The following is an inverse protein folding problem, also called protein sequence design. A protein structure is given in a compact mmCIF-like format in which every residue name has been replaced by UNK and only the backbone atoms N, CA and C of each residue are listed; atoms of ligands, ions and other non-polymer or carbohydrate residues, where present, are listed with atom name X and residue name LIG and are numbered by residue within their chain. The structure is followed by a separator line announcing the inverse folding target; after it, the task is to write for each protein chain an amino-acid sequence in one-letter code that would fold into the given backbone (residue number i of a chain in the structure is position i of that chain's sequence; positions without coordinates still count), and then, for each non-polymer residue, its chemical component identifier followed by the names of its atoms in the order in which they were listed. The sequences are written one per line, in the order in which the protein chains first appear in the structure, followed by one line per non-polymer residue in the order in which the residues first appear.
data_IF_704511678826
#
_entry.id   IF_704511678826
#
_cell.length_a   1.000
_cell.length_b   1.000
_cell.length_c   1.000
_cell.angle_alpha   90.00
_cell.angle_beta   90.00
_cell.angle_gamma   90.00
#
_symmetry.space_group_name_H-M   'P 1'
#
loop_
_entity.id
_entity.type
_entity.pdbx_description
1 polymer ?
#
# COMPACT_ATOMS: atom_id res chain seq x y z
N UNK A 1 -26.74 -19.43 1.19
CA UNK A 1 -26.00 -18.31 1.40
C UNK A 1 -25.73 -17.85 3.05
N UNK A 2 -24.58 -17.64 3.46
CA UNK A 2 -24.51 -17.63 4.86
C UNK A 2 -23.21 -16.22 4.77
N UNK A 3 -23.31 -14.72 4.93
CA UNK A 3 -22.30 -14.21 5.21
C UNK A 3 -21.68 -14.06 6.82
N UNK A 4 -20.30 -14.40 6.26
CA UNK A 4 -19.45 -14.74 7.63
C UNK A 4 -18.66 -13.49 8.08
N UNK A 5 -18.66 -13.21 8.89
CA UNK A 5 -17.58 -11.79 9.74
C UNK A 5 -16.95 -12.84 10.62
N UNK A 6 -15.42 -12.08 10.26
CA UNK A 6 -14.28 -13.32 11.02
C UNK A 6 -13.40 -12.17 11.43
N UNK A 7 -13.39 -12.50 12.82
CA UNK A 7 -12.29 -11.86 14.07
C UNK A 7 -11.07 -12.90 13.95
N UNK A 8 -9.57 -13.16 13.47
CA UNK A 8 -9.16 -13.22 13.54
C UNK A 8 -7.90 -12.91 14.56
N UNK A 9 -7.48 -13.40 15.29
CA UNK A 9 -6.46 -12.94 16.73
C UNK A 9 -5.53 -13.63 16.53
N UNK A 10 -3.87 -12.92 16.46
CA UNK A 10 -3.16 -14.06 16.67
C UNK A 10 -3.13 -14.53 18.25
N UNK A 11 -2.61 -15.40 18.32
CA UNK A 11 -2.18 -16.45 19.58
C UNK A 11 -1.17 -16.96 19.74
N UNK A 12 -0.04 -16.52 19.04
CA UNK A 12 1.31 -16.99 19.03
C UNK A 12 1.75 -16.31 19.80
N UNK A 13 3.41 -17.27 20.28
CA UNK A 13 4.13 -16.85 21.30
C UNK A 13 4.48 -15.33 21.37
N UNK A 14 4.96 -14.81 20.24
CA UNK A 14 5.27 -13.48 20.19
C UNK A 14 4.71 -12.52 20.44
N UNK A 15 2.96 -12.50 21.31
CA UNK A 15 2.37 -12.03 21.67
C UNK A 15 2.04 -12.05 22.89
N UNK A 16 3.15 -13.05 23.82
CA UNK A 16 2.87 -13.18 25.39
C UNK A 16 3.18 -12.49 26.56
N UNK A 17 2.05 -12.08 27.12
CA UNK A 17 2.47 -10.78 27.96
C UNK A 17 3.04 -9.69 27.44
N UNK A 18 2.48 -9.37 26.19
CA UNK A 18 2.87 -8.03 25.07
C UNK A 18 1.31 -7.36 25.67
N UNK A 19 1.54 -6.22 26.75
CA UNK A 19 0.71 -5.18 27.00
C UNK A 19 0.07 -4.34 26.26
N UNK A 20 1.17 -3.96 25.25
CA UNK A 20 0.83 -2.94 24.04
C UNK A 20 -0.21 -4.17 23.09
N UNK A 21 0.25 -4.90 22.66
CA UNK A 21 -0.62 -5.82 22.10
C UNK A 21 -1.69 -6.03 21.92
N UNK A 22 -1.88 -6.63 23.55
CA UNK A 22 -3.43 -6.68 24.38
C UNK A 22 -4.21 -5.88 24.18
N UNK A 23 -3.84 -4.52 24.93
CA UNK A 23 -4.41 -3.79 25.65
C UNK A 23 -5.01 -2.77 24.18
N UNK A 24 -4.05 -2.95 22.81
CA UNK A 24 -4.66 -2.41 21.77
C UNK A 24 -4.94 -3.90 21.11
N UNK A 25 -5.08 -4.92 21.18
CA UNK A 25 -5.82 -6.12 20.19
C UNK A 25 -7.12 -5.50 20.60
N UNK A 26 -7.59 -5.48 22.01
CA UNK A 26 -9.04 -5.82 23.23
C UNK A 26 -10.23 -3.99 22.24
N UNK A 27 -9.16 -2.87 21.75
CA UNK A 27 -9.66 -1.76 20.89
C UNK A 27 -10.62 -2.12 19.54
N UNK A 28 -9.57 -3.11 18.97
CA UNK A 28 -10.10 -3.62 17.35
C UNK A 28 -11.20 -4.64 17.10
N UNK A 29 -11.56 -5.26 18.58
CA UNK A 29 -12.59 -6.21 18.99
C UNK A 29 -13.29 -5.18 18.89
N UNK A 30 -13.76 -4.05 19.92
CA UNK A 30 -14.79 -3.22 19.93
C UNK A 30 -15.37 -2.76 18.20
N UNK A 31 -14.01 -1.86 17.69
CA UNK A 31 -14.27 -1.81 16.02
C UNK A 31 -14.71 -2.30 14.92
N UNK A 32 -14.26 -4.10 14.87
CA UNK A 32 -15.15 -5.08 14.33
C UNK A 32 -16.41 -5.31 14.56
N UNK A 33 -16.89 -4.96 15.71
CA UNK A 33 -18.17 -5.06 16.15
C UNK A 33 -18.79 -3.68 15.15
N UNK A 34 -18.24 -3.02 15.55
CA UNK A 34 -18.93 -1.13 14.95
C UNK A 34 -19.25 -1.74 13.43
N UNK A 35 -17.93 -2.04 12.75
CA UNK A 35 -17.68 -2.27 11.23
C UNK A 35 -19.03 -3.17 10.84
N UNK A 36 -18.93 -4.62 11.63
CA UNK A 36 -20.16 -5.32 11.25
C UNK A 36 -21.51 -5.00 10.96
N UNK A 37 -22.16 -4.23 12.47
CA UNK A 37 -23.14 -3.31 11.85
C UNK A 37 -23.27 -2.85 11.03
N UNK A 38 -22.42 -1.55 10.53
CA UNK A 38 -22.13 -1.07 9.54
C UNK A 38 -22.32 -1.42 8.05
N UNK A 39 -22.23 -2.20 7.90
CA UNK A 39 -22.03 -3.25 6.63
C UNK A 39 -23.72 -4.06 6.74
N UNK A 40 -23.84 -4.33 7.50
CA UNK A 40 -25.59 -4.55 7.48
C UNK A 40 -26.39 -3.83 7.17
N UNK A 41 -26.12 -2.54 7.38
CA UNK A 41 -27.14 -1.44 7.46
C UNK A 41 -26.46 -1.12 5.94
N UNK A 42 -25.67 -1.21 5.37
CA UNK A 42 -25.03 -0.67 3.92
C UNK A 42 -25.58 -1.97 2.94
N UNK A 43 -25.77 -3.25 3.35
CA UNK A 43 -26.54 -4.21 2.47
C UNK A 43 -28.29 -3.94 2.74
N UNK A 44 -28.50 -3.84 4.42
CA UNK A 44 -29.69 -3.21 4.25
C UNK A 44 -30.34 -2.15 3.07
N UNK A 45 -29.84 -0.92 3.22
CA UNK A 45 -30.40 -0.26 2.30
C UNK A 45 -29.77 -0.65 0.95
N UNK A 46 -28.95 -1.29 0.47
CA UNK A 46 -28.35 -1.68 -0.69
C UNK A 46 -29.72 -2.16 -1.43
N UNK A 47 -30.35 -2.64 -0.62
CA UNK A 47 -31.72 -3.95 -0.98
C UNK A 47 -31.20 -5.12 -1.31
N UNK A 48 -29.62 -5.68 -1.11
CA UNK A 48 -29.45 -6.86 -0.63
C UNK A 48 -30.25 -8.18 -0.64
N UNK A 49 -30.76 -9.60 -0.77
CA UNK A 49 -31.43 -10.28 -0.39
C UNK A 49 -31.26 -10.99 1.12
N UNK A 50 -32.06 -11.11 1.59
CA UNK A 50 -31.83 -11.48 3.02
C UNK A 50 -30.71 -13.13 2.96
N UNK A 51 -29.87 -12.66 4.10
CA UNK A 51 -28.60 -14.04 4.07
C UNK A 51 -28.87 -14.17 5.50
N UNK A 52 -28.00 -15.23 5.87
CA UNK A 52 -28.12 -15.43 7.54
C UNK A 52 -26.92 -14.67 7.40
N UNK A 53 -26.79 -14.06 8.55
CA UNK A 53 -25.23 -13.62 9.32
C UNK A 53 -24.66 -14.59 10.36
N UNK A 54 -23.38 -14.62 10.58
CA UNK A 54 -22.79 -15.50 11.04
C UNK A 54 -21.09 -14.67 11.53
N UNK A 55 -21.19 -14.25 13.30
CA UNK A 55 -19.69 -13.54 13.70
C UNK A 55 -18.98 -14.78 14.15
N UNK A 56 -17.78 -14.67 13.65
CA UNK A 56 -16.60 -16.21 14.03
C UNK A 56 -15.93 -15.14 14.35
N UNK A 57 -15.22 -15.95 15.36
CA UNK A 57 -13.91 -15.61 16.73
C UNK A 57 -12.87 -16.58 16.24
N UNK A 58 -11.91 -16.77 15.80
CA UNK A 58 -10.46 -17.28 15.96
C UNK A 58 -9.63 -17.07 16.18
N UNK A 59 -8.99 -17.56 16.72
CA UNK A 59 -7.29 -17.52 17.45
C UNK A 59 -6.86 -18.21 16.41
N UNK A 60 -5.49 -17.88 16.28
CA UNK A 60 -4.75 -18.70 15.25
C UNK A 60 -3.02 -18.33 15.42
N UNK A 61 -2.74 -19.10 15.06
CA UNK A 61 -0.74 -19.23 15.33
C UNK A 61 -0.20 -20.27 14.43
N UNK A 62 0.74 -21.18 14.78
CA UNK A 62 0.45 -22.75 14.03
C UNK A 62 -0.21 -23.61 14.00
N UNK A 63 -1.42 -22.94 14.23
CA UNK A 63 -3.22 -23.96 14.36
C UNK A 63 -4.18 -22.79 13.76
N UNK A 64 -5.18 -22.67 13.90
CA UNK A 64 -6.74 -22.36 13.97
C UNK A 64 -7.60 -22.40 14.01
N UNK A 65 -8.58 -22.12 14.87
CA UNK A 65 -9.21 -22.72 15.58
C UNK A 65 -10.41 -21.62 15.91
N UNK A 66 -11.96 -21.67 16.29
CA UNK A 66 -12.96 -21.41 16.19
C UNK A 66 -12.89 -20.89 18.33
N UNK A 67 -13.41 -19.63 18.48
CA UNK A 67 -13.34 -19.47 19.91
C UNK A 67 -14.78 -18.65 19.99
N UNK A 68 -15.13 -18.53 21.22
CA UNK A 68 -16.19 -17.69 21.27
C UNK A 68 -16.06 -15.89 21.72
N UNK A 69 -16.68 -15.09 21.94
CA UNK A 69 -16.09 -13.82 22.27
C UNK A 69 -15.55 -13.51 23.40
N UNK A 70 -15.99 -14.21 24.33
CA UNK A 70 -15.80 -14.07 25.74
C UNK A 70 -14.10 -14.65 26.29
N UNK A 71 -14.15 -15.86 25.51
CA UNK A 71 -12.50 -16.44 25.19
C UNK A 71 -11.58 -15.70 24.46
N UNK A 72 -12.19 -14.90 23.37
CA UNK A 72 -10.89 -13.70 23.26
C UNK A 72 -11.07 -12.51 24.02
N UNK A 73 -11.82 -11.64 24.31
CA UNK A 73 -12.02 -11.15 25.46
C UNK A 73 -10.86 -11.54 26.29
N UNK A 74 -11.71 -12.42 27.12
CA UNK A 74 -10.27 -12.98 28.42
C UNK A 74 -9.37 -13.15 28.29
N UNK A 75 -8.64 -13.82 26.93
CA UNK A 75 -7.27 -13.77 26.49
C UNK A 75 -6.79 -12.77 26.02
N UNK A 76 -7.29 -11.74 25.49
CA UNK A 76 -6.64 -10.49 25.68
C UNK A 76 -6.21 -9.80 27.18
N UNK A 77 -7.26 -9.86 27.64
CA UNK A 77 -7.17 -9.30 29.27
C UNK A 77 -6.29 -10.38 30.00
N UNK A 78 -6.69 -11.29 30.23
CA UNK A 78 -5.15 -11.98 30.34
C UNK A 78 -3.80 -12.37 30.25
N UNK A 79 -3.39 -11.69 29.03
CA UNK A 79 -2.50 -11.37 27.99
C UNK A 79 -1.80 -12.79 28.02
N UNK A 80 -3.03 -13.58 27.18
CA UNK A 80 -2.59 -15.26 26.91
C UNK A 80 -2.19 -15.31 25.29
N UNK A 81 -1.73 -16.43 25.43
CA UNK A 81 -1.35 -16.88 23.80
C UNK A 81 -1.10 -18.79 24.35
N UNK A 82 -1.55 -19.05 23.25
CA UNK A 82 -1.21 -21.08 23.70
C UNK A 82 -0.03 -21.60 22.35
N UNK A 83 0.07 -20.59 20.65
CA UNK A 83 0.46 -21.60 20.48
C UNK A 83 2.29 -20.74 19.81
N UNK A 84 3.07 -21.98 19.44
CA UNK A 84 4.31 -21.74 19.66
C UNK A 84 5.07 -20.62 18.28
N UNK A 85 4.02 -21.00 16.59
CA UNK A 85 4.37 -20.17 15.37
C UNK A 85 3.31 -19.37 15.39
N UNK A 86 4.06 -18.40 14.34
CA UNK A 86 2.93 -16.90 13.77
C UNK A 86 2.41 -17.87 11.94
N UNK A 87 1.77 -18.31 11.82
CA UNK A 87 1.73 -18.97 10.69
C UNK A 87 -0.17 -18.42 10.07
N UNK A 88 0.18 -17.51 9.48
CA UNK A 88 -1.17 -16.98 9.01
C UNK A 88 -1.71 -17.76 7.73
N UNK A 89 -1.12 -18.49 7.43
CA UNK A 89 -1.61 -19.18 6.15
C UNK A 89 -2.81 -20.10 6.95
N UNK A 90 -2.57 -20.74 8.29
CA UNK A 90 -3.98 -21.67 8.97
C UNK A 90 -5.00 -20.84 9.19
N UNK A 91 -5.27 -19.75 8.67
CA UNK A 91 -6.72 -18.85 8.87
C UNK A 91 -6.79 -19.22 7.28
N UNK A 92 -6.29 -19.14 6.25
CA UNK A 92 -7.21 -19.44 5.00
C UNK A 92 -7.72 -20.75 5.33
N UNK A 93 -6.80 -22.08 5.29
CA UNK A 93 -7.10 -23.36 6.02
C UNK A 93 -8.20 -23.71 6.32
N UNK A 94 -8.41 -22.98 7.42
CA UNK A 94 -9.51 -23.13 8.54
C UNK A 94 -10.79 -22.59 7.82
N UNK A 95 -10.63 -21.79 7.14
CA UNK A 95 -11.84 -20.72 6.46
C UNK A 95 -12.06 -21.74 5.23
N UNK A 96 -11.12 -21.95 4.55
CA UNK A 96 -11.63 -22.92 2.84
C UNK A 96 -12.29 -23.99 4.00
N UNK A 97 -11.80 -24.86 5.04
CA UNK A 97 -12.71 -26.38 5.40
C UNK A 97 -14.01 -26.13 6.22
N UNK A 98 -14.11 -24.94 6.74
CA UNK A 98 -15.35 -24.76 7.91
C UNK A 98 -16.78 -23.94 7.16
N UNK A 99 -16.30 -22.35 6.64
CA UNK A 99 -17.19 -21.62 6.14
C UNK A 99 -16.70 -21.32 4.89
N UNK A 100 -16.27 -21.62 3.70
CA UNK A 100 -16.25 -21.38 2.45
C UNK A 100 -16.55 -23.06 1.76
N UNK A 101 -17.94 -23.67 2.19
CA UNK A 101 -18.24 -24.85 1.95
C UNK A 101 -19.00 -24.71 0.80
N UNK A 102 -19.40 -23.35 0.42
CA UNK A 102 -20.84 -23.44 -0.89
C UNK A 102 -20.19 -21.88 -1.48
N UNK A 103 -20.13 -22.01 -3.13
CA UNK A 103 -20.19 -21.04 -3.99
C UNK A 103 -21.04 -19.52 -3.06
N UNK A 104 -22.01 -20.26 -2.94
CA UNK A 104 -22.75 -18.89 -2.13
C UNK A 104 -22.66 -18.62 -1.14
N UNK A 105 -21.44 -18.69 -0.46
CA UNK A 105 -20.96 -18.50 1.12
C UNK A 105 -19.93 -17.24 0.78
N UNK A 106 -20.18 -16.07 1.56
CA UNK A 106 -19.61 -14.76 0.89
C UNK A 106 -18.84 -14.90 2.79
N UNK A 107 -17.35 -14.40 2.60
CA UNK A 107 -16.60 -13.57 3.56
C UNK A 107 -17.12 -11.87 3.44
N UNK A 108 -17.61 -11.87 4.24
CA UNK A 108 -18.36 -10.08 4.51
C UNK A 108 -17.41 -9.38 4.88
N UNK A 109 -16.60 -9.97 5.73
CA UNK A 109 -15.36 -8.88 6.75
C UNK A 109 -14.15 -9.95 7.18
N UNK A 110 -13.30 -9.86 6.93
CA UNK A 110 -12.36 -10.61 7.71
C UNK A 110 -11.05 -9.79 8.30
N UNK A 111 -11.12 -9.30 9.69
CA UNK A 111 -10.16 -9.04 10.65
C UNK A 111 -8.93 -9.76 10.94
N UNK A 112 -7.84 -9.31 10.77
CA UNK A 112 -6.27 -10.09 11.01
C UNK A 112 -5.98 -9.37 12.25
N UNK A 113 -5.60 -9.80 13.14
CA UNK A 113 -5.11 -8.77 14.39
C UNK A 113 -3.79 -9.54 14.65
N UNK A 114 -2.44 -9.14 14.77
CA UNK A 114 -1.18 -9.26 14.38
C UNK A 114 -0.19 -8.33 15.67
N UNK A 115 1.07 -9.00 15.87
CA UNK A 115 2.20 -7.98 16.26
C UNK A 115 2.98 -7.89 14.68
N UNK A 116 2.75 -8.34 13.41
CA UNK A 116 3.74 -8.36 12.26
C UNK A 116 4.77 -8.78 12.44
N UNK A 117 4.84 -9.66 13.37
CA UNK A 117 6.29 -10.63 13.28
C UNK A 117 6.17 -11.75 12.56
N UNK A 118 6.41 -11.96 11.56
CA UNK A 118 5.66 -12.82 10.48
C UNK A 118 6.61 -12.83 9.48
N UNK A 119 7.50 -14.59 9.75
CA UNK A 119 8.16 -14.79 8.63
C UNK A 119 7.81 -15.11 7.02
N UNK A 120 9.12 -14.35 5.95
CA UNK A 120 8.28 -14.29 4.83
C UNK A 120 7.89 -15.58 3.64
N UNK A 121 8.60 -16.74 4.11
CA UNK A 121 7.98 -17.92 4.22
C UNK A 121 6.52 -18.41 3.78
N UNK A 122 5.76 -17.93 5.42
CA UNK A 122 4.39 -17.77 5.92
C UNK A 122 3.82 -17.02 4.95
N UNK A 123 4.21 -15.66 4.78
CA UNK A 123 3.80 -14.72 3.80
C UNK A 123 3.35 -15.79 2.01
N UNK A 124 4.66 -16.32 1.45
CA UNK A 124 4.65 -16.58 0.45
C UNK A 124 3.19 -18.10 0.55
N UNK A 125 3.13 -18.75 1.43
CA UNK A 125 1.97 -19.97 1.28
C UNK A 125 0.96 -19.06 1.30
N UNK A 126 0.87 -17.78 2.13
CA UNK A 126 -0.57 -17.31 1.82
C UNK A 126 -0.67 -16.89 0.93
N UNK A 127 -0.05 -16.74 -0.06
CA UNK A 127 -0.38 -16.38 -1.45
C UNK A 127 -0.77 -17.36 -2.21
N UNK A 128 -0.27 -18.56 -2.14
CA UNK A 128 -0.54 -19.91 -2.55
C UNK A 128 -1.84 -20.28 -2.29
N UNK A 129 -2.42 -20.26 -0.75
CA UNK A 129 -3.33 -21.04 -0.49
C UNK A 129 -4.73 -19.85 -0.27
N UNK A 130 -4.08 -18.73 -0.53
CA UNK A 130 -5.52 -17.78 -0.83
C UNK A 130 -5.99 -17.31 -2.19
N UNK A 131 -5.11 -17.97 -2.88
CA UNK A 131 -5.56 -17.78 -4.45
C UNK A 131 -7.20 -18.18 -5.14
N UNK A 132 -7.55 -18.83 -4.48
CA UNK A 132 -8.98 -18.59 -4.93
C UNK A 132 -10.11 -18.27 -3.61
N UNK A 133 -9.82 -17.81 -2.67
CA UNK A 133 -10.60 -16.86 -1.70
C UNK A 133 -10.85 -15.86 -2.07
N UNK A 134 -11.97 -15.52 -1.96
CA UNK A 134 -13.22 -14.16 -2.21
C UNK A 134 -13.48 -13.69 -0.69
N UNK A 135 -12.94 -12.23 -0.51
CA UNK A 135 -13.05 -11.18 0.47
C UNK A 135 -14.15 -10.19 0.10
N UNK A 136 -14.96 -9.53 0.49
CA UNK A 136 -16.06 -8.01 0.32
C UNK A 136 -14.79 -7.36 0.93
N UNK A 137 -14.16 -7.66 2.83
CA UNK A 137 -13.79 -6.35 3.06
C UNK A 137 -12.70 -7.27 3.77
N UNK A 138 -11.09 -7.02 3.92
CA UNK A 138 -9.94 -7.66 4.85
C UNK A 138 -9.69 -6.01 5.32
N UNK A 139 -9.66 -5.88 6.96
CA UNK A 139 -8.72 -5.56 7.65
C UNK A 139 -7.58 -5.97 8.73
N UNK A 140 -6.69 -5.54 8.29
CA UNK A 140 -5.30 -6.06 8.65
C UNK A 140 -4.61 -4.58 9.99
N UNK A 141 -4.91 -5.46 11.08
CA UNK A 141 -4.07 -5.01 12.49
C UNK A 141 -2.81 -5.30 12.39
N UNK A 142 -1.65 -4.19 12.35
CA UNK A 142 -0.31 -5.02 13.10
C UNK A 142 -0.21 -3.58 14.21
N UNK A 143 -0.01 -4.67 15.46
CA UNK A 143 0.15 -4.05 16.87
C UNK A 143 1.15 -4.05 17.36
N UNK A 144 2.27 -3.15 17.38
CA UNK A 144 4.23 -4.06 17.99
C UNK A 144 4.42 -1.91 18.20
N UNK A 145 5.03 -1.84 19.39
CA UNK A 145 5.72 -0.71 20.26
C UNK A 145 7.25 -0.72 19.06
N UNK A 146 7.80 -1.69 18.48
CA UNK A 146 8.83 -1.55 17.87
C UNK A 146 8.46 -1.87 16.49
N UNK A 147 7.54 -0.17 15.93
CA UNK A 147 7.18 -0.42 14.40
C UNK A 147 7.87 -0.87 13.28
N UNK A 148 9.62 -0.75 13.72
CA UNK A 148 10.27 -1.71 12.42
C UNK A 148 10.08 -2.48 12.18
N UNK A 149 9.73 -3.61 13.07
CA UNK A 149 9.80 -5.48 13.39
C UNK A 149 8.22 -5.57 12.64
N UNK A 150 7.17 -4.64 11.80
CA UNK A 150 6.33 -4.80 11.78
C UNK A 150 6.40 -5.60 10.19
N UNK A 151 6.37 -6.80 9.55
CA UNK A 151 5.91 -6.90 8.21
C UNK A 151 4.49 -6.93 7.76
N UNK A 152 4.25 -6.57 7.01
CA UNK A 152 2.69 -6.46 6.59
C UNK A 152 2.47 -7.41 4.70
N UNK A 153 4.11 -8.00 4.64
CA UNK A 153 4.21 -9.10 3.72
C UNK A 153 2.77 -10.07 3.34
N UNK A 154 2.62 -10.33 4.20
CA UNK A 154 1.61 -10.90 4.87
C UNK A 154 0.19 -10.57 4.60
N UNK A 155 0.20 -8.90 4.32
CA UNK A 155 -1.15 -8.67 4.48
C UNK A 155 -1.72 -8.64 3.06
N UNK A 156 -0.82 -8.32 2.36
CA UNK A 156 -0.60 -8.39 0.93
C UNK A 156 -1.18 -9.58 0.10
N UNK A 157 -1.14 -10.53 0.72
CA UNK A 157 -1.87 -12.08 -0.11
C UNK A 157 -3.48 -12.25 0.39
N UNK A 158 -3.92 -11.25 1.14
CA UNK A 158 -5.53 -11.23 1.61
C UNK A 158 -5.42 -9.83 0.87
N UNK A 159 -5.22 -9.31 0.36
CA UNK A 159 -5.86 -8.38 -0.65
C UNK A 159 -6.36 -8.84 -1.82
N UNK A 160 -7.66 -8.36 -2.20
CA UNK A 160 -8.41 -8.96 -3.39
C UNK A 160 -9.59 -7.29 -3.16
N UNK A 161 -10.21 -7.28 -2.57
CA UNK A 161 -11.43 -6.50 -3.14
C UNK A 161 -10.92 -4.84 -1.68
N UNK A 162 -11.89 -4.80 -0.79
CA UNK A 162 -11.48 -4.10 -0.14
C UNK A 162 -10.80 -4.10 1.31
N UNK A 163 -9.63 -3.14 0.91
CA UNK A 163 -8.56 -3.24 1.98
C UNK A 163 -8.09 -1.92 2.92
N UNK A 164 -7.80 -2.72 4.05
CA UNK A 164 -7.58 -1.94 4.93
C UNK A 164 -6.56 -1.78 5.82
N UNK A 165 -5.64 -1.61 6.15
CA UNK A 165 -3.83 -1.69 6.87
C UNK A 165 -4.14 -0.66 8.05
N UNK A 166 -3.81 -1.26 9.21
CA UNK A 166 -3.59 -0.41 10.51
C UNK A 166 -2.26 -0.71 11.06
N UNK A 167 -1.22 0.06 11.18
CA UNK A 167 -0.22 0.26 12.23
C UNK A 167 -0.58 0.67 13.77
N UNK A 168 -0.47 0.19 14.63
CA UNK A 168 -0.95 0.65 16.04
C UNK A 168 -2.18 1.97 16.34
N UNK A 169 -3.32 1.37 15.52
CA UNK A 169 -4.52 1.73 15.28
C UNK A 169 -4.38 3.31 14.33
N UNK A 170 -3.10 3.28 13.47
CA UNK A 170 -2.99 4.37 12.39
C UNK A 170 -3.14 3.87 11.16
N UNK A 171 -4.39 4.04 10.77
CA UNK A 171 -4.81 4.02 9.14
C UNK A 171 -3.48 4.21 7.90
N UNK A 172 -2.89 3.27 7.71
CA UNK A 172 -2.00 3.63 6.59
C UNK A 172 -2.66 3.81 5.38
N UNK A 173 -3.35 2.66 5.24
CA UNK A 173 -4.00 2.17 4.00
C UNK A 173 -5.54 2.38 3.80
N UNK A 174 -6.67 2.66 3.18
CA UNK A 174 -8.22 2.13 3.10
C UNK A 174 -7.97 2.37 1.85
N UNK A 175 -8.43 1.07 0.70
CA UNK A 175 -8.69 1.57 -1.29
C UNK A 175 -9.27 -0.06 -1.20
N UNK A 176 -10.67 0.24 -2.58
CA UNK A 176 -10.91 -0.74 -2.93
C UNK A 176 -10.06 -1.24 -4.30
N UNK A 177 -9.53 -2.54 -4.26
CA UNK A 177 -8.41 -2.67 -5.27
C UNK A 177 -9.12 -3.49 -6.39
N UNK A 178 -10.48 -3.71 -6.38
CA UNK A 178 -11.53 -4.62 -6.73
C UNK A 178 -12.04 -3.68 -8.26
N UNK A 179 -12.12 -2.35 -7.68
CA UNK A 179 -12.27 -1.65 -8.88
C UNK A 179 -11.04 -0.76 -9.65
N UNK A 180 -11.40 -0.55 -10.58
CA UNK A 180 -10.53 0.69 -11.88
C UNK A 180 -10.29 2.28 -10.87
N UNK A 181 -9.12 2.43 -11.23
CA UNK A 181 -9.05 3.91 -10.01
C UNK A 181 -9.51 4.70 -11.47
N UNK A 182 -10.23 6.24 -11.18
CA UNK A 182 -10.87 6.80 -11.68
C UNK A 182 -9.70 7.98 -11.93
N UNK A 183 -8.54 7.80 -12.61
CA UNK A 183 -7.73 8.77 -13.66
C UNK A 183 -8.64 9.91 -13.86
N UNK A 184 -9.27 9.81 -15.11
CA UNK A 184 -10.17 10.93 -15.18
C UNK A 184 -11.21 11.98 -14.47
N UNK A 185 -11.04 11.63 -13.06
CA UNK A 185 -10.86 12.36 -12.00
C UNK A 185 -10.00 13.34 -11.35
N UNK A 186 -9.00 13.12 -11.69
CA UNK A 186 -8.01 13.94 -11.01
C UNK A 186 -7.22 14.98 -11.80
N UNK A 187 -7.67 15.74 -11.55
CA UNK A 187 -7.34 17.28 -12.28
C UNK A 187 -6.30 17.98 -11.12
N UNK A 188 -5.64 19.37 -11.63
CA UNK A 188 -4.88 19.96 -11.25
C UNK A 188 -4.62 20.87 -9.91
N UNK A 189 -5.74 20.86 -9.39
CA UNK A 189 -6.62 21.75 -8.32
C UNK A 189 -6.75 20.79 -7.28
N UNK A 190 -6.99 18.99 -7.56
CA UNK A 190 -7.59 17.96 -6.95
C UNK A 190 -6.38 17.29 -6.25
N UNK A 191 -5.26 17.27 -7.47
CA UNK A 191 -4.42 16.51 -7.18
C UNK A 191 -3.34 15.93 -5.88
N UNK A 192 -3.15 17.09 -4.74
CA UNK A 192 -2.81 17.37 -3.61
C UNK A 192 -3.40 16.37 -2.77
N UNK A 193 -4.78 16.45 -2.79
CA UNK A 193 -5.81 15.16 -2.02
C UNK A 193 -5.77 14.14 -2.53
N UNK A 194 -5.59 13.76 -4.06
CA UNK A 194 -5.91 12.80 -4.21
C UNK A 194 -4.82 11.65 -4.56
N UNK A 195 -3.65 12.10 -4.46
CA UNK A 195 -2.01 12.09 -4.71
C UNK A 195 -2.00 10.44 -3.62
N UNK A 196 -2.71 10.59 -2.39
CA UNK A 196 -2.67 9.23 -1.53
C UNK A 196 -3.12 8.38 -2.03
N UNK A 197 -4.56 8.33 -2.24
CA UNK A 197 -5.49 7.78 -3.11
C UNK A 197 -4.56 6.69 -3.77
N UNK A 198 -4.29 7.70 -5.07
CA UNK A 198 -3.72 7.14 -6.09
C UNK A 198 -2.29 5.92 -5.54
N UNK A 199 -1.41 6.59 -4.71
CA UNK A 199 -0.30 6.18 -4.00
C UNK A 199 -0.83 4.56 -3.27
N UNK A 200 -1.79 4.72 -2.25
CA UNK A 200 -2.54 3.37 -2.18
C UNK A 200 -2.85 2.96 -2.55
N UNK A 201 -3.62 3.38 -4.45
CA UNK A 201 -4.16 2.23 -4.57
C UNK A 201 -3.37 1.26 -5.58
N UNK A 202 -2.08 1.86 -6.15
CA UNK A 202 -1.12 1.09 -6.98
C UNK A 202 -0.28 0.62 -6.23
N UNK A 203 0.43 1.22 -4.65
CA UNK A 203 1.30 0.44 -4.16
C UNK A 203 0.60 -1.24 -3.69
N UNK A 204 -0.59 -1.10 -3.42
CA UNK A 204 -1.49 -2.13 -2.88
C UNK A 204 -1.98 -3.53 -3.96
N UNK A 205 -2.27 -2.47 -5.18
CA UNK A 205 -2.49 -3.58 -6.54
C UNK A 205 -1.17 -4.17 -7.50
N UNK A 206 0.08 -3.65 -6.73
CA UNK A 206 1.27 -3.98 -7.66
C UNK A 206 1.76 -4.85 -6.36
N UNK A 207 1.86 -4.51 -5.46
CA UNK A 207 2.57 -5.23 -4.07
C UNK A 207 3.77 -6.64 -4.57
N UNK A 208 2.67 -7.68 -5.35
CA UNK A 208 3.01 -8.87 -5.57
C UNK A 208 3.52 -9.37 -7.05
N UNK A 209 3.47 -7.91 -8.00
CA UNK A 209 3.25 -8.07 -9.70
C UNK A 209 4.72 -8.13 -10.00
N UNK A 210 5.56 -9.11 -9.59
CA UNK A 210 6.62 -9.48 -10.47
C UNK A 210 6.48 -9.53 -11.38
N UNK A 211 6.54 -8.37 -12.99
CA UNK A 211 7.14 -8.35 -14.13
C UNK A 211 6.29 -7.43 -14.92
N UNK A 212 6.98 -7.22 -15.93
CA UNK A 212 6.63 -6.14 -17.12
C UNK A 212 5.29 -6.87 -17.63
N UNK A 213 4.75 -7.77 -17.01
CA UNK A 213 3.38 -8.09 -17.70
C UNK A 213 2.56 -7.02 -18.54
N UNK A 214 1.27 -7.32 -19.42
CA UNK A 214 0.65 -6.51 -19.90
C UNK A 214 -0.32 -5.07 -19.04
N UNK A 215 -0.35 -6.19 -18.31
CA UNK A 215 -1.27 -5.16 -17.11
C UNK A 215 -0.65 -4.13 -16.32
N UNK A 216 0.51 -4.51 -15.68
CA UNK A 216 1.69 -3.51 -15.01
C UNK A 216 1.83 -2.32 -16.70
N UNK A 217 2.08 -2.70 -17.59
CA UNK A 217 2.23 -1.62 -18.84
C UNK A 217 1.54 -0.61 -19.14
N UNK A 218 0.09 -1.43 -18.83
CA UNK A 218 -1.28 -0.58 -19.41
C UNK A 218 -1.52 0.26 -17.95
N UNK A 219 -0.76 -0.20 -17.32
CA UNK A 219 -1.35 0.64 -15.47
C UNK A 219 -0.04 1.87 -15.90
N UNK A 220 1.17 1.83 -15.97
CA UNK A 220 2.09 2.86 -16.54
C UNK A 220 1.78 3.45 -17.52
N UNK A 221 1.41 3.38 -18.44
CA UNK A 221 0.50 4.03 -19.45
C UNK A 221 -0.55 5.19 -19.03
N UNK A 222 -1.79 4.16 -18.33
CA UNK A 222 -2.50 5.06 -17.78
C UNK A 222 -2.24 6.62 -17.32
N UNK A 223 -0.99 6.11 -16.40
CA UNK A 223 0.03 7.17 -15.38
C UNK A 223 0.09 8.50 -16.26
N UNK A 224 0.96 7.86 -17.31
CA UNK A 224 1.88 8.93 -18.35
C UNK A 224 0.88 9.78 -19.44
N UNK A 225 -0.53 8.89 -19.52
CA UNK A 225 -1.45 10.12 -19.95
C UNK A 225 -1.88 11.01 -18.98
N UNK A 226 -2.14 10.40 -18.05
CA UNK A 226 -2.98 11.75 -17.02
C UNK A 226 -1.66 12.49 -16.45
N UNK A 227 -0.55 12.20 -16.22
CA UNK A 227 0.75 13.02 -16.01
C UNK A 227 1.12 13.82 -17.13
N UNK A 228 0.66 14.02 -18.60
CA UNK A 228 0.41 14.75 -20.01
C UNK A 228 -0.26 15.54 -19.86
N UNK A 229 -2.15 14.80 -19.57
CA UNK A 229 -2.97 15.75 -19.39
C UNK A 229 -2.54 17.02 -18.32
N UNK A 230 -2.16 16.72 -17.26
CA UNK A 230 -2.02 17.31 -16.14
C UNK A 230 -1.01 18.54 -16.76
N UNK A 231 -0.14 17.92 -17.29
CA UNK A 231 0.91 19.11 -17.64
C UNK A 231 0.61 20.12 -18.67
N UNK A 232 -0.11 19.23 -19.30
CA UNK A 232 -1.23 20.26 -20.69
C UNK A 232 -1.90 21.34 -20.24
N UNK A 233 -3.01 20.51 -19.25
CA UNK A 233 -3.55 21.81 -18.22
C UNK A 233 -2.73 22.85 -17.43
N UNK A 234 -1.83 22.86 -16.22
CA UNK A 234 -1.09 23.33 -16.71
C UNK A 234 -0.42 24.70 -17.40
N UNK A 235 0.38 24.31 -18.38
CA UNK A 235 0.63 24.99 -19.49
C UNK A 235 -0.64 25.55 -20.13
N UNK A 236 -1.18 25.46 -20.19
CA UNK A 236 -2.60 26.25 -20.45
C UNK A 236 -3.19 27.06 -19.88
N UNK A 237 -2.95 27.10 -18.71
CA UNK A 237 -3.29 27.95 -17.57
C UNK A 237 -2.19 29.10 -17.27
N UNK A 238 -1.66 28.42 -17.50
CA UNK A 238 -0.05 29.26 -17.42
C UNK A 238 -0.05 30.52 -18.16
N UNK A 239 -0.25 30.41 -19.96
CA UNK A 239 -0.60 30.37 -20.86
C UNK A 239 -1.76 31.89 -21.47
N UNK A 240 -2.42 31.48 -20.19
CA UNK A 240 -3.77 32.58 -20.17
C UNK A 240 -3.71 33.60 -18.85
N UNK A 241 -2.35 33.90 -18.42
CA UNK A 241 -1.70 34.49 -17.07
C UNK A 241 -1.59 35.81 -17.89
N UNK A 242 -1.90 36.81 -17.13
CA UNK A 242 -1.61 38.50 -17.43
C UNK A 242 -0.20 39.07 -17.00
N UNK A 243 0.06 39.72 -17.95
CA UNK A 243 1.53 40.23 -17.77
C UNK A 243 1.74 40.55 -16.32
N UNK A 244 0.24 41.43 -15.59
CA UNK A 244 1.18 41.49 -13.70
C UNK A 244 1.07 40.29 -13.20
N UNK A 245 0.52 39.06 -13.91
CA UNK A 245 0.68 37.49 -12.89
C UNK A 245 1.81 37.34 -12.82
N UNK A 246 2.58 37.10 -13.72
CA UNK A 246 3.97 36.71 -14.07
C UNK A 246 5.06 36.87 -13.40
N UNK A 247 4.59 38.26 -12.19
CA UNK A 247 5.93 38.45 -11.44
C UNK A 247 5.31 37.78 -10.14
N UNK A 248 6.00 36.61 -10.05
CA UNK A 248 6.57 35.86 -9.17
C UNK A 248 5.98 34.26 -8.15
N UNK A 249 4.33 34.75 -7.78
CA UNK A 249 3.82 34.07 -7.23
C UNK A 249 2.49 32.79 -7.57
N UNK A 250 2.00 33.62 -8.71
CA UNK A 250 1.27 32.17 -9.77
C UNK A 250 2.57 31.31 -10.41
N UNK A 251 3.30 31.51 -11.26
CA UNK A 251 3.88 31.14 -11.42
C UNK A 251 4.88 30.08 -11.16
N UNK A 252 5.35 30.60 -9.54
CA UNK A 252 6.26 29.25 -8.91
C UNK A 252 4.85 28.32 -8.36
N UNK A 253 3.64 28.50 -7.94
CA UNK A 253 3.03 27.75 -7.68
C UNK A 253 2.64 26.86 -9.31
N UNK A 254 2.28 27.24 -10.37
CA UNK A 254 1.76 26.34 -11.39
C UNK A 254 3.42 25.63 -11.54
N UNK A 255 4.72 25.88 -11.49
CA UNK A 255 5.81 25.08 -11.15
C UNK A 255 6.17 24.10 -10.13
N UNK A 256 5.55 24.37 -8.88
CA UNK A 256 5.60 23.45 -7.88
C UNK A 256 5.01 22.61 -7.74
N UNK A 257 3.57 23.02 -8.81
CA UNK A 257 2.34 21.71 -8.69
C UNK A 257 3.09 20.45 -10.22
N UNK A 258 3.96 21.35 -11.07
CA UNK A 258 4.24 20.44 -12.00
C UNK A 258 5.68 19.53 -11.68
N UNK A 259 6.49 19.93 -10.38
CA UNK A 259 7.33 19.12 -9.82
C UNK A 259 6.74 18.42 -9.04
N UNK A 260 5.93 18.20 -8.33
CA UNK A 260 4.93 17.50 -7.21
C UNK A 260 3.96 15.88 -8.08
N UNK A 261 3.77 16.76 -9.11
CA UNK A 261 3.35 15.80 -10.00
C UNK A 261 3.75 15.05 -10.66
N UNK A 262 5.01 15.15 -11.12
CA UNK A 262 6.14 14.56 -11.73
C UNK A 262 6.76 13.82 -10.75
N UNK A 263 7.16 14.26 -9.99
CA UNK A 263 7.94 13.30 -8.73
C UNK A 263 7.04 12.00 -8.14
N UNK A 264 5.43 12.59 -7.50
CA UNK A 264 4.88 11.55 -7.47
C UNK A 264 4.49 10.69 -8.39
N UNK A 265 4.38 11.13 -9.45
CA UNK A 265 3.95 9.96 -11.09
C UNK A 265 4.99 9.03 -11.03
N UNK A 266 6.67 10.13 -11.11
CA UNK A 266 7.56 8.89 -11.45
C UNK A 266 7.69 7.66 -10.55
N UNK A 267 7.85 8.47 -8.80
CA UNK A 267 7.92 7.46 -8.47
C UNK A 267 6.60 6.26 -7.83
N UNK A 268 5.24 6.39 -8.75
CA UNK A 268 4.76 5.17 -9.10
C UNK A 268 5.16 4.24 -9.96
N UNK A 269 5.65 5.00 -11.05
CA UNK A 269 5.78 4.24 -12.45
C UNK A 269 7.51 3.89 -11.70
N UNK A 270 8.12 4.06 -11.32
CA UNK A 270 9.34 2.97 -10.96
C UNK A 270 8.77 1.76 -9.51
N UNK A 271 8.01 2.41 -8.89
CA UNK A 271 7.19 1.46 -7.63
C UNK A 271 6.74 -0.14 -8.57
N UNK A 272 5.82 0.36 -9.68
CA UNK A 272 5.37 -0.99 -10.72
C UNK A 272 6.76 -1.24 -11.59
N UNK A 273 7.92 -0.44 -11.65
CA UNK A 273 8.83 -1.09 -12.78
C UNK A 273 9.92 -1.89 -11.64
N UNK A 274 10.24 -1.52 -10.45
CA UNK A 274 11.23 -1.97 -9.58
C UNK A 274 10.93 -3.82 -9.04
N UNK A 275 11.82 -3.73 -8.86
CA UNK A 275 12.17 -5.60 -8.97
C UNK A 275 12.37 -5.76 -7.45
N UNK A 276 12.81 -4.64 -6.86
CA UNK A 276 13.09 -4.64 -5.50
C UNK A 276 11.71 -4.29 -4.73
N UNK A 277 10.57 -4.76 -5.42
CA UNK A 277 9.40 -4.98 -4.22
C UNK A 277 9.45 -6.06 -3.58
N UNK A 278 10.31 -5.27 -2.34
CA UNK A 278 10.16 -5.86 -0.99
C UNK A 278 9.11 -6.67 -0.37
N UNK A 279 9.22 -7.50 -0.08
CA UNK A 279 7.89 -7.63 0.47
C UNK A 279 7.93 -6.79 1.86
N UNK A 280 8.67 -6.24 2.62
CA UNK A 280 8.39 -5.04 3.19
C UNK A 280 7.67 -4.15 2.80
N UNK A 281 6.13 -3.69 3.37
CA UNK A 281 5.51 -2.70 3.36
C UNK A 281 6.15 -1.29 3.84
N UNK A 282 7.49 -1.29 3.96
CA UNK A 282 7.88 -0.06 4.32
C UNK A 282 8.46 0.81 2.75
N UNK A 283 8.39 -0.21 1.44
CA UNK A 283 7.53 0.74 0.56
C UNK A 283 6.14 1.50 0.60
N UNK A 284 5.77 1.99 1.58
CA UNK A 284 4.54 2.65 2.14
C UNK A 284 5.02 3.78 2.71
N UNK A 285 6.22 3.70 3.38
CA UNK A 285 7.14 4.69 3.86
C UNK A 285 7.86 5.78 3.14
N UNK A 286 7.75 6.02 1.46
CA UNK A 286 8.51 6.27 0.99
C UNK A 286 8.32 7.98 0.85
N UNK A 287 8.80 8.46 1.70
CA UNK A 287 9.24 9.51 1.86
C UNK A 287 10.71 10.09 0.82
N UNK A 288 10.86 10.05 -0.25
CA UNK A 288 12.11 9.46 -1.15
C UNK A 288 12.51 11.07 -0.24
N UNK A 289 13.56 11.35 0.09
CA UNK A 289 14.87 12.14 0.35
C UNK A 289 15.36 11.14 -0.90
N UNK A 290 15.32 11.92 -1.71
CA UNK A 290 16.30 11.54 -3.05
C UNK A 290 17.86 12.15 -2.29
N UNK A 291 18.35 11.16 -2.40
CA UNK A 291 19.60 10.41 -1.69
C UNK A 291 20.70 8.96 -2.85
N UNK A 292 21.57 9.65 -2.89
CA UNK A 292 22.64 9.26 -3.74
C UNK A 292 22.99 7.68 -4.35
N UNK A 293 23.18 7.17 -5.37
CA UNK A 293 24.48 6.44 -6.02
C UNK A 293 24.23 4.70 -5.33
N UNK A 294 23.29 3.99 -6.05
CA UNK A 294 24.02 2.67 -5.94
C UNK A 294 24.16 2.29 -7.23
N UNK A 295 25.73 2.14 -7.25
CA UNK A 295 26.44 0.88 -7.77
C UNK A 295 25.88 -0.66 -8.52
N UNK A 296 25.25 -0.83 -9.23
CA UNK A 296 25.42 -1.97 -10.13
C UNK A 296 25.99 -2.53 -10.21
N UNK A 297 26.01 -4.08 -8.82
CA UNK A 297 26.58 -5.37 -9.38
C UNK A 297 26.48 -6.42 -10.36
N UNK A 298 27.10 -6.16 -11.70
CA UNK A 298 26.58 -6.68 -12.71
C UNK A 298 26.39 -8.62 -12.98
N UNK A 299 25.28 -8.61 -13.10
CA UNK A 299 25.28 -9.58 -13.72
C UNK A 299 24.98 -9.58 -15.01
N UNK A 300 25.53 -10.47 -15.43
CA UNK A 300 26.19 -10.76 -16.92
C UNK A 300 24.57 -11.93 -17.96
N UNK A 301 24.61 -11.59 -19.16
CA UNK A 301 23.81 -11.95 -19.70
C UNK A 301 21.82 -12.17 -20.07
N UNK A 302 21.58 -10.98 -21.11
CA UNK A 302 20.95 -11.46 -22.27
C UNK A 302 20.68 -10.43 -23.37
N UNK A 303 20.92 -10.47 -24.24
CA UNK A 303 20.99 -10.08 -25.42
C UNK A 303 19.59 -9.13 -25.60
N UNK A 304 19.41 -8.35 -25.50
CA UNK A 304 17.95 -7.31 -25.49
C UNK A 304 18.77 -6.17 -26.60
N UNK A 305 18.45 -5.81 -28.20
CA UNK A 305 18.23 -4.93 -28.08
C UNK A 305 17.58 -4.06 -27.83
N UNK A 306 18.15 -3.06 -27.33
CA UNK A 306 17.12 -1.50 -26.91
C UNK A 306 17.45 0.01 -26.95
N UNK A 307 17.82 0.32 -28.05
CA UNK A 307 17.72 1.80 -28.54
C UNK A 307 16.67 2.47 -28.33
N UNK A 308 16.37 3.25 -26.97
CA UNK A 308 15.72 3.76 -26.83
C UNK A 308 16.50 4.79 -25.95
N UNK A 309 17.32 5.73 -26.09
CA UNK A 309 18.08 6.80 -25.31
C UNK A 309 17.06 7.81 -24.83
N UNK A 310 16.87 7.80 -23.45
CA UNK A 310 15.84 8.28 -22.61
C UNK A 310 16.40 9.84 -22.62
N UNK A 311 15.95 10.81 -23.08
CA UNK A 311 16.87 12.01 -22.82
C UNK A 311 16.40 12.54 -21.40
N UNK A 312 17.46 12.42 -20.58
CA UNK A 312 17.28 12.86 -18.69
C UNK A 312 17.63 14.59 -19.36
N UNK A 313 16.34 15.57 -19.51
CA UNK A 313 16.35 17.07 -19.18
C UNK A 313 16.92 17.20 -18.09
N UNK A 314 18.66 17.64 -18.25
CA UNK A 314 19.07 17.89 -16.92
C UNK A 314 18.49 19.81 -17.20
N UNK A 315 18.29 20.15 -16.36
CA UNK A 315 17.87 21.46 -16.09
C UNK A 315 18.70 22.40 -15.03
N UNK A 316 20.25 22.35 -16.04
CA UNK A 316 21.11 23.24 -15.64
C UNK A 316 20.63 25.06 -15.84
N UNK A 317 20.39 25.55 -14.55
CA UNK A 317 19.55 26.94 -14.28
C UNK A 317 21.30 27.55 -15.16
N UNK A 318 21.20 27.85 -16.69
CA UNK A 318 22.02 29.31 -16.94
C UNK A 318 21.38 30.49 -16.29
N UNK A 319 22.06 31.08 -15.46
CA UNK A 319 22.33 32.15 -14.62
C UNK A 319 23.31 33.34 -16.03
N UNK A 320 22.55 33.66 -17.14
CA UNK A 320 22.81 34.97 -17.27
C UNK A 320 22.54 36.47 -16.88
N UNK A 321 23.09 36.57 -15.83
CA UNK A 321 23.35 38.30 -15.74
C UNK A 321 24.60 38.49 -15.44
N UNK A 322 25.86 38.95 -16.40
CA UNK A 322 26.72 39.17 -16.04
C UNK A 322 27.54 40.57 -15.07
N UNK A 323 28.37 40.47 -14.48
CA UNK A 323 29.36 41.77 -14.08
C UNK A 323 30.69 41.38 -14.05
N UNK A 324 31.46 42.57 -14.15
CA UNK A 324 32.80 42.36 -15.61
C UNK A 324 34.23 42.60 -14.48
N UNK A 325 35.21 41.82 -15.79
CA UNK A 325 36.73 42.24 -15.24
C UNK A 325 37.04 41.36 -13.75
N UNK A 326 38.56 41.49 -13.44
CA UNK A 326 39.57 41.69 -15.16
C UNK A 326 40.61 41.18 -14.06
N UNK A 327 41.71 40.19 -14.79
CA UNK A 327 43.03 39.97 -14.50
C UNK A 327 43.05 39.01 -13.51
N UNK A 328 44.22 37.79 -14.00
CA UNK A 328 45.75 37.68 -14.74
C UNK A 328 45.90 35.91 -14.62
N UNK A 329 46.78 35.58 -15.38
CA UNK A 329 47.57 34.79 -15.49
C UNK A 329 48.53 34.54 -14.81
N UNK A 330 48.65 33.04 -14.52
CA UNK A 330 49.50 32.19 -13.99
C UNK A 330 49.89 30.32 -13.92
N UNK A 331 49.97 30.19 -14.71
CA UNK A 331 50.71 28.64 -15.14
C UNK A 331 50.97 28.05 -13.85
N UNK A 332 50.51 26.47 -14.29
CA UNK A 332 51.40 25.56 -14.72
C UNK A 332 51.92 25.54 -13.40
N UNK A 333 52.44 23.68 -12.66
CA UNK A 333 52.94 22.43 -13.72
C UNK A 333 52.99 21.25 -12.53
N UNK A 334 52.22 20.22 -12.37
CA UNK A 334 52.64 19.14 -12.73
C UNK A 334 53.36 18.31 -11.19
N UNK A 335 53.00 17.25 -10.36
CA UNK A 335 53.41 16.15 -9.94
C UNK A 335 54.03 16.15 -8.81
N UNK A 336 53.90 15.50 -7.51
CA UNK A 336 53.62 14.05 -7.20
C UNK A 336 52.93 13.61 -6.09
#
# INVERSE_FOLDING_TARGET
MVNYFIYARDFSFSTLNNKYYHTNGLKTLEQFKRDVENIKEEQSLAGEPPAESKIVYLHWGDDCWDVDEDKTRTAYVDQKCERMGTDPEWIIKHLQKKYVLHESDRIKLLYIITDGLICKESAEKCFKFNEFMQYDRVVFHALNEQTANIDFSVAASFFKSRCMVYRNYKLLVSTDISKEFDYDKIDIHNFTAKKDQLKSHITLKYIRQFNRDAESLQEIHKLKVMRERLFDRINSERSALSDSDRNNKLMLTYIVMKVDIERSISSLITYIMSNVRSYSFDALTFDMEADEGFEDELTDDADYTTEQEFEIFDFSLEDDVGIPGSCANGRMVYAT
#
